data_IF_811263595419
#
_entry.id   IF_811263595419
#
_cell.length_a   1.000
_cell.length_b   1.000
_cell.length_c   1.000
_cell.angle_alpha   90.00
_cell.angle_beta   90.00
_cell.angle_gamma   90.00
#
_symmetry.space_group_name_H-M   'P 1'
#
loop_
_entity.id
_entity.type
_entity.pdbx_description
1 polymer ?
#
# COMPACT_ATOMS: atom_id res chain seq x y z
N UNK A 1 -1.82 -11.18 25.34
CA UNK A 1 -0.94 -11.81 24.22
C UNK A 1 -0.23 -10.26 22.98
N UNK A 2 1.34 -10.81 23.23
CA UNK A 2 1.74 -9.44 22.44
C UNK A 2 1.56 -9.28 20.78
N UNK A 3 0.35 -8.30 20.22
CA UNK A 3 0.26 -7.67 19.09
C UNK A 3 1.32 -7.49 18.15
N UNK A 4 2.22 -7.59 17.54
CA UNK A 4 3.59 -7.98 16.91
C UNK A 4 3.45 -7.67 14.77
N UNK A 5 1.83 -7.69 14.76
CA UNK A 5 1.25 -7.35 13.54
C UNK A 5 -0.11 -7.53 13.47
N UNK A 6 -0.88 -7.20 12.26
CA UNK A 6 -2.08 -7.69 12.09
C UNK A 6 -2.04 -7.70 10.41
N UNK A 7 -2.47 -9.40 10.13
CA UNK A 7 -2.62 -9.71 9.02
C UNK A 7 -3.83 -10.90 8.37
N UNK A 8 -4.96 -10.81 7.87
CA UNK A 8 -6.60 -11.35 7.17
C UNK A 8 -6.68 -11.51 6.13
N UNK A 9 -5.75 -11.47 5.00
CA UNK A 9 -5.98 -11.62 3.70
C UNK A 9 -6.23 -12.45 3.09
N UNK A 10 -5.36 -13.47 3.61
CA UNK A 10 -6.02 -15.25 3.12
C UNK A 10 -6.92 -16.05 4.37
N UNK A 11 -7.82 -17.25 3.41
CA UNK A 11 -8.73 -17.58 3.94
C UNK A 11 -7.81 -18.51 5.05
N UNK A 12 -6.63 -18.79 5.19
CA UNK A 12 -5.90 -19.87 6.12
C UNK A 12 -5.92 -18.88 7.68
N UNK A 13 -6.17 -17.95 7.78
CA UNK A 13 -5.47 -16.83 8.74
C UNK A 13 -5.87 -17.85 10.84
N UNK A 14 -4.64 -17.03 11.47
CA UNK A 14 -5.38 -17.98 12.92
C UNK A 14 -6.86 -17.63 13.31
N UNK A 15 -7.30 -19.08 13.50
CA UNK A 15 -8.31 -18.40 13.95
C UNK A 15 -9.43 -18.21 13.21
N UNK A 16 -9.62 -18.03 12.06
CA UNK A 16 -9.99 -17.54 10.53
C UNK A 16 -10.45 -15.70 11.11
N UNK A 17 -9.77 -15.45 11.83
CA UNK A 17 -9.58 -13.43 11.93
C UNK A 17 -8.72 -13.02 11.98
N UNK A 18 -7.49 -13.08 12.23
CA UNK A 18 -6.04 -12.93 11.63
C UNK A 18 -5.08 -13.31 12.19
N UNK A 19 -3.88 -13.02 11.28
CA UNK A 19 -2.48 -13.20 12.20
C UNK A 19 -2.10 -12.17 13.34
N UNK A 20 -1.86 -12.74 14.62
CA UNK A 20 -1.43 -10.92 15.09
C UNK A 20 -0.05 -11.81 16.16
N UNK A 21 0.54 -12.67 16.10
CA UNK A 21 1.72 -12.87 16.43
C UNK A 21 2.63 -12.72 16.00
N UNK A 22 4.13 -13.39 16.14
CA UNK A 22 5.35 -13.42 15.67
C UNK A 22 5.32 -13.73 14.32
N UNK A 23 4.80 -14.10 13.40
CA UNK A 23 4.63 -14.82 11.90
C UNK A 23 2.83 -15.43 11.93
N UNK A 24 2.52 -15.29 10.54
CA UNK A 24 1.66 -15.70 10.10
C UNK A 24 1.59 -16.95 9.81
N UNK A 25 0.36 -17.78 9.90
CA UNK A 25 0.05 -19.27 9.19
C UNK A 25 1.05 -19.50 8.03
N UNK A 26 0.87 -18.30 6.90
CA UNK A 26 1.74 -18.84 6.30
C UNK A 26 3.30 -18.50 5.76
N UNK A 27 3.49 -18.36 7.59
CA UNK A 27 5.19 -18.40 7.36
C UNK A 27 5.41 -16.90 7.57
N UNK A 28 4.63 -15.78 6.89
CA UNK A 28 5.54 -14.64 7.01
C UNK A 28 5.57 -13.92 8.29
N UNK A 29 6.53 -13.39 8.25
CA UNK A 29 7.18 -12.79 9.59
C UNK A 29 6.50 -11.63 10.27
N UNK A 30 6.37 -11.14 11.68
CA UNK A 30 5.86 -9.98 11.44
C UNK A 30 6.44 -8.55 11.15
N UNK A 31 7.82 -9.19 11.16
CA UNK A 31 8.63 -7.59 10.15
C UNK A 31 8.40 -7.58 8.74
N UNK A 32 7.89 -8.58 8.25
CA UNK A 32 7.85 -8.37 6.57
C UNK A 32 6.07 -8.13 5.99
N UNK A 33 5.37 -8.63 7.50
CA UNK A 33 4.01 -8.03 7.44
C UNK A 33 3.88 -6.71 7.51
N UNK A 34 4.95 -6.26 8.51
CA UNK A 34 4.67 -4.50 8.82
C UNK A 34 5.23 -3.87 7.75
N UNK A 35 6.58 -4.63 7.00
CA UNK A 35 6.60 -3.51 5.61
C UNK A 35 5.89 -3.90 4.75
N UNK A 36 4.92 -4.90 4.59
CA UNK A 36 3.89 -4.87 3.65
C UNK A 36 3.02 -3.92 3.71
N UNK A 37 2.70 -3.53 4.92
CA UNK A 37 1.87 -2.75 5.35
C UNK A 37 2.15 -1.13 5.42
N UNK A 38 3.55 -1.03 5.46
CA UNK A 38 4.47 0.22 5.21
C UNK A 38 4.37 0.55 3.57
N UNK A 39 4.88 -0.45 2.80
CA UNK A 39 4.17 -0.50 1.40
C UNK A 39 3.03 -0.32 0.74
N UNK A 40 2.15 -1.09 1.28
CA UNK A 40 0.93 -0.68 1.07
C UNK A 40 0.76 0.86 1.31
N UNK A 41 1.08 1.51 2.61
CA UNK A 41 0.78 3.19 2.73
C UNK A 41 1.55 4.12 1.62
N UNK A 42 2.68 3.79 1.11
CA UNK A 42 3.36 4.59 0.34
C UNK A 42 2.65 4.33 -1.12
N UNK A 43 2.09 3.39 -1.41
CA UNK A 43 1.70 3.16 -2.69
C UNK A 43 0.30 4.04 -2.73
N UNK A 44 -0.28 4.36 -1.53
CA UNK A 44 -1.74 4.99 -1.37
C UNK A 44 -0.57 6.48 -1.37
N UNK A 45 0.00 6.57 -0.65
CA UNK A 45 0.74 8.38 -1.02
C UNK A 45 1.36 8.30 -2.58
N UNK A 46 1.99 7.31 -3.16
CA UNK A 46 1.72 7.38 -4.54
C UNK A 46 0.22 7.64 -5.48
N UNK A 47 -0.94 6.93 -5.13
CA UNK A 47 -1.92 7.21 -6.00
C UNK A 47 -2.53 8.59 -5.45
N UNK A 48 -2.42 9.48 -4.01
CA UNK A 48 -2.93 10.35 -4.17
C UNK A 48 -1.67 11.21 -4.69
N UNK A 49 -0.57 11.13 -5.22
CA UNK A 49 0.36 12.44 -5.73
C UNK A 49 -0.37 12.53 -7.07
N UNK A 50 -0.19 11.49 -7.54
CA UNK A 50 -1.36 10.58 -9.04
C UNK A 50 -2.84 11.79 -9.40
N UNK A 51 -3.33 11.92 -8.24
CA UNK A 51 -4.57 13.21 -8.49
C UNK A 51 -4.17 14.26 -9.09
N UNK A 52 -3.02 15.26 -8.59
CA UNK A 52 -2.33 16.14 -8.48
C UNK A 52 -0.97 16.16 -9.89
N UNK A 53 -0.57 15.45 -9.69
CA UNK A 53 1.07 14.92 -10.23
C UNK A 53 0.57 14.51 -11.95
N UNK A 54 1.82 14.27 -12.95
CA UNK A 54 1.64 13.46 -14.00
C UNK A 54 1.97 12.29 -13.77
N UNK A 55 1.10 10.93 -13.51
CA UNK A 55 1.67 9.45 -13.48
C UNK A 55 1.94 9.49 -15.49
N UNK A 56 2.90 8.49 -14.96
CA UNK A 56 3.63 7.65 -16.15
C UNK A 56 3.49 6.39 -16.66
N UNK A 57 3.65 5.46 -17.23
CA UNK A 57 3.32 3.95 -17.57
C UNK A 57 4.32 3.76 -16.83
N UNK A 58 5.47 4.25 -16.12
CA UNK A 58 6.02 3.42 -15.32
C UNK A 58 5.48 3.76 -13.66
N UNK A 59 4.75 4.89 -13.44
CA UNK A 59 3.85 4.73 -12.13
C UNK A 59 2.96 3.78 -12.44
N UNK A 60 2.10 3.68 -12.90
CA UNK A 60 1.20 2.59 -12.98
C UNK A 60 1.88 0.94 -12.92
N UNK A 61 3.15 0.68 -13.89
CA UNK A 61 3.80 -0.23 -13.32
C UNK A 61 4.54 -0.44 -11.88
N UNK A 62 4.69 0.44 -11.37
CA UNK A 62 5.38 0.76 -10.02
C UNK A 62 4.21 -0.07 -8.87
N UNK A 63 3.31 0.84 -9.29
CA UNK A 63 1.56 0.35 -8.08
C UNK A 63 1.14 -0.96 -8.29
N UNK A 64 1.41 -1.68 -10.00
CA UNK A 64 1.30 -3.13 -10.05
C UNK A 64 2.35 -4.12 -9.28
N UNK A 65 3.43 -4.20 -9.51
CA UNK A 65 4.84 -4.36 -8.72
C UNK A 65 4.70 -4.47 -7.16
N UNK A 66 4.08 -3.22 -6.82
CA UNK A 66 4.08 -2.98 -4.98
C UNK A 66 2.98 -3.66 -4.64
N UNK A 67 1.80 -3.91 -5.40
CA UNK A 67 0.54 -4.65 -4.81
C UNK A 67 0.81 -5.98 -5.48
N UNK A 68 1.28 -6.39 -6.15
CA UNK A 68 1.76 -7.76 -6.44
C UNK A 68 2.50 -8.68 -5.68
N UNK A 69 3.40 -7.59 -4.84
CA UNK A 69 4.70 -7.99 -3.85
C UNK A 69 3.93 -8.47 -2.44
N UNK A 70 3.03 -7.80 -2.45
CA UNK A 70 2.28 -8.24 -0.66
C UNK A 70 1.16 -9.46 -1.23
N UNK A 71 0.84 -10.08 -2.19
CA UNK A 71 -0.16 -11.11 -2.15
C UNK A 71 0.57 -11.81 -0.97
N UNK A 72 -0.06 -13.00 -0.66
CA UNK A 72 0.01 -13.82 -0.15
C UNK A 72 1.00 -15.11 -0.37
N UNK A 73 2.21 -15.61 -0.22
CA UNK A 73 2.88 -16.42 -0.79
C UNK A 73 3.71 -15.35 -1.79
N UNK A 74 3.84 -14.59 -2.45
CA UNK A 74 4.94 -14.24 -3.47
C UNK A 74 6.29 -13.45 -2.67
N UNK A 75 6.38 -12.74 -1.83
CA UNK A 75 7.63 -12.59 -1.56
C UNK A 75 7.71 -11.99 -0.23
N UNK A 76 8.46 -12.88 0.76
CA UNK A 76 8.99 -12.80 1.97
C UNK A 76 10.40 -12.36 2.36
N UNK A 77 11.16 -11.74 1.59
CA UNK A 77 12.49 -10.98 1.60
C UNK A 77 12.13 -9.25 1.67
N UNK A 78 13.19 -9.54 3.04
CA UNK A 78 12.92 -8.24 3.56
C UNK A 78 13.42 -6.71 2.81
N UNK A 79 14.81 -7.09 2.58
CA UNK A 79 15.48 -6.47 1.73
C UNK A 79 14.45 -5.79 -0.08
N UNK A 80 14.16 -7.15 -0.45
CA UNK A 80 12.97 -6.59 -1.41
C UNK A 80 11.89 -5.82 -1.41
N UNK A 81 11.13 -5.95 0.33
CA UNK A 81 10.67 -4.74 0.70
C UNK A 81 10.92 -3.30 1.10
N UNK A 82 12.35 -2.91 1.22
CA UNK A 82 12.84 -1.65 1.40
C UNK A 82 13.09 -1.26 -0.06
N UNK A 83 13.40 -2.24 -1.11
CA UNK A 83 13.85 -1.79 -2.23
C UNK A 83 12.54 -1.40 -2.95
N UNK A 84 11.56 -2.16 -2.92
CA UNK A 84 10.01 -1.48 -3.19
C UNK A 84 9.41 -0.20 -2.79
N UNK A 85 9.50 -0.18 -1.29
CA UNK A 85 9.34 1.04 -0.54
C UNK A 85 10.05 2.16 -1.22
N UNK A 86 11.51 2.02 -1.76
CA UNK A 86 12.43 3.34 -2.43
C UNK A 86 11.68 3.52 -3.63
N UNK A 87 11.31 2.60 -4.36
CA UNK A 87 10.81 2.79 -5.54
C UNK A 87 10.00 3.99 -5.56
N UNK A 88 8.66 3.12 -4.92
CA UNK A 88 7.80 4.15 -4.59
C UNK A 88 7.69 5.08 -4.32
N UNK A 89 8.57 5.40 -3.11
CA UNK A 89 8.62 7.25 -2.87
C UNK A 89 9.53 7.78 -3.47
N UNK A 90 10.11 7.40 -4.45
CA UNK A 90 10.87 8.34 -5.45
C UNK A 90 10.21 8.25 -6.53
N UNK A 91 9.28 7.33 -7.46
CA UNK A 91 8.18 7.79 -8.22
C UNK A 91 7.21 8.61 -7.53
N UNK A 92 6.78 8.51 -6.43
CA UNK A 92 6.02 9.70 -5.68
C UNK A 92 6.42 11.32 -5.91
N UNK A 93 8.02 11.40 -5.26
CA UNK A 93 8.25 12.46 -5.83
C UNK A 93 8.74 13.07 -6.75
N UNK A 94 8.92 12.17 -8.26
CA UNK A 94 8.72 12.09 -9.48
C UNK A 94 7.92 12.65 -10.44
N UNK A 95 6.42 12.03 -9.98
CA UNK A 95 4.97 12.56 -10.29
C UNK A 95 4.67 13.86 -10.10
N UNK A 96 4.98 14.51 -8.33
CA UNK A 96 4.57 15.66 -8.28
C UNK A 96 5.90 16.89 -8.69
N UNK A 97 7.16 16.21 -9.09
CA UNK A 97 8.26 17.34 -9.73
C UNK A 97 8.18 17.73 -10.49
N UNK A 98 7.28 16.59 -11.66
CA UNK A 98 6.94 17.43 -13.15
C UNK A 98 5.88 18.51 -14.01
N UNK A 99 6.40 19.32 -12.65
CA UNK A 99 5.26 21.05 -12.89
C UNK A 99 6.82 22.08 -13.27
N UNK A 100 7.59 21.60 -14.32
CA UNK A 100 8.35 22.38 -15.23
C UNK A 100 7.47 23.45 -16.36
N UNK A 101 6.45 23.59 -16.00
CA UNK A 101 5.84 24.07 -17.27
C UNK A 101 3.94 24.43 -17.03
N UNK A 102 3.37 24.50 -16.14
CA UNK A 102 2.20 24.89 -16.61
C UNK A 102 1.57 26.04 -15.16
N UNK A 103 1.11 27.09 -15.42
CA UNK A 103 0.57 28.30 -14.76
C UNK A 103 -0.60 28.41 -13.68
N UNK A 104 -0.28 28.31 -12.55
CA UNK A 104 -1.00 28.81 -11.58
C UNK A 104 -2.43 29.21 -11.69
N UNK A 105 -3.44 28.50 -11.50
CA UNK A 105 -4.83 29.00 -11.71
C UNK A 105 -5.80 28.34 -10.37
N UNK A 106 -5.41 29.48 -9.23
CA UNK A 106 -6.56 28.92 -7.71
C UNK A 106 -8.05 28.42 -8.07
N UNK A 107 -8.75 27.81 -7.68
CA UNK A 107 -9.73 27.08 -7.01
C UNK A 107 -9.74 26.03 -7.54
N UNK A 108 -10.52 24.99 -6.24
CA UNK A 108 -11.21 25.01 -5.16
C UNK A 108 -10.67 23.52 -4.19
N UNK A 109 -11.04 24.49 -2.29
CA UNK A 109 -10.50 23.79 -1.30
C UNK A 109 -11.77 22.56 -1.13
N UNK A 110 -13.13 21.92 -2.18
CA UNK A 110 -14.37 21.63 -1.33
C UNK A 110 -14.43 20.59 -1.96
N UNK A 111 -14.19 19.32 -1.27
CA UNK A 111 -15.18 18.03 -0.97
C UNK A 111 -13.91 17.23 -1.89
N UNK A 112 -13.26 16.17 -1.02
CA UNK A 112 -12.51 15.02 -0.94
C UNK A 112 -13.35 14.33 0.55
N UNK A 113 -14.54 13.89 -0.11
CA UNK A 113 -15.62 12.96 0.92
C UNK A 113 -14.56 11.45 0.85
N UNK A 114 -14.53 11.14 1.79
CA UNK A 114 -14.13 9.44 1.78
C UNK A 114 -14.94 8.79 1.64
N UNK A 115 -14.47 7.69 0.75
CA UNK A 115 -15.89 6.95 0.20
C UNK A 115 -16.31 6.04 1.65
N UNK A 116 -17.38 5.74 0.67
CA UNK A 116 -18.34 5.19 2.38
C UNK A 116 -17.72 3.65 1.89
N UNK A 117 -16.79 3.27 3.26
CA UNK A 117 -16.63 1.88 3.03
C UNK A 117 -18.02 1.04 3.90
N UNK A 118 -18.93 0.69 2.61
CA UNK A 118 -19.99 -0.42 3.15
C UNK A 118 -19.14 -1.51 3.58
N UNK A 119 -19.13 -1.74 4.83
CA UNK A 119 -18.99 -2.94 5.73
C UNK A 119 -20.54 -3.61 5.44
N UNK A 120 -20.10 -5.03 4.58
CA UNK A 120 -20.89 -5.91 4.41
C UNK A 120 -21.42 -6.79 5.64
N UNK A 121 -22.32 -6.93 5.81
CA UNK A 121 -22.51 -7.80 7.16
C UNK A 121 -22.17 -9.16 7.03
N UNK A 122 -21.46 -9.59 7.97
CA UNK A 122 -20.97 -10.66 8.32
C UNK A 122 -22.35 -11.74 8.28
N UNK A 123 -22.91 -12.37 7.71
CA UNK A 123 -23.69 -13.54 7.87
C UNK A 123 -22.77 -14.33 8.86
N UNK A 124 -23.15 -14.49 10.08
CA UNK A 124 -23.44 -16.26 10.97
C UNK A 124 -23.81 -17.36 10.68
#
# INVERSE_FOLDING_TARGET
>A
MEQKMFCFQCEQTAGGTGCTGGAGVCGKSSTVANLQDELTGALIGLARACQSGHPTAYTHRIVLEGLFTTITNVNFNEETMHTMIDKVNAEKAAVLSSEEGASINSADSSAVRPLPIKRQPTSK
#
